data_IF_860262372675
#
_entry.id   IF_860262372675
#
_cell.length_a   1.000
_cell.length_b   1.000
_cell.length_c   1.000
_cell.angle_alpha   90.00
_cell.angle_beta   90.00
_cell.angle_gamma   90.00
#
_symmetry.space_group_name_H-M   'P 1'
#
loop_
_entity.id
_entity.type
_entity.pdbx_description
1 polymer ?
#
# COMPACT_ATOMS: atom_id res chain seq x y z
N UNK A 1 13.47 9.43 4.63
CA UNK A 1 12.41 10.63 4.74
C UNK A 1 11.65 10.53 6.16
N UNK A 2 10.37 9.54 6.37
CA UNK A 2 10.19 9.57 7.30
C UNK A 2 10.36 8.32 8.11
N UNK A 3 11.07 7.68 8.04
CA UNK A 3 11.55 6.31 9.01
C UNK A 3 10.28 5.60 9.10
N UNK A 4 9.02 5.80 8.66
CA UNK A 4 8.07 5.07 9.04
C UNK A 4 8.68 3.28 9.17
N UNK A 5 7.82 2.82 10.59
CA UNK A 5 8.20 1.30 10.95
C UNK A 5 7.22 0.65 9.69
N UNK A 6 6.26 1.07 8.88
CA UNK A 6 5.39 0.07 8.23
C UNK A 6 4.46 1.55 7.23
N UNK A 7 3.96 1.10 5.89
CA UNK A 7 3.27 2.08 5.16
C UNK A 7 2.04 1.49 4.45
N UNK A 8 1.19 2.18 4.35
CA UNK A 8 -0.51 1.55 3.69
C UNK A 8 -0.39 2.52 2.60
N UNK A 9 -0.52 1.50 1.50
CA UNK A 9 -1.10 2.19 0.12
C UNK A 9 -2.55 2.33 0.26
N UNK A 10 -2.73 3.77 -0.49
CA UNK A 10 -4.06 3.81 -1.00
C UNK A 10 -4.32 4.64 -2.18
N UNK A 11 -5.38 5.10 -2.80
CA UNK A 11 -5.72 6.54 -3.47
C UNK A 11 -5.84 5.70 -5.32
N UNK A 12 -6.01 4.37 -5.06
CA UNK A 12 -6.12 3.91 -6.43
C UNK A 12 -7.55 3.04 -6.20
N UNK A 13 -7.82 2.63 -7.24
CA UNK A 13 -9.35 1.84 -7.36
C UNK A 13 -10.20 2.40 -7.44
N UNK A 14 -10.42 3.75 -6.81
CA UNK A 14 -11.77 4.70 -6.30
C UNK A 14 -12.00 5.62 -7.93
N UNK A 15 -11.17 6.05 -7.94
CA UNK A 15 -11.31 7.26 -9.04
C UNK A 15 -10.24 7.24 -10.90
N UNK A 16 -10.83 7.41 -11.30
CA UNK A 16 -9.84 7.42 -12.63
C UNK A 16 -9.47 9.07 -12.51
N UNK A 17 -7.81 8.74 -12.50
CA UNK A 17 -6.96 10.56 -12.48
C UNK A 17 -6.17 10.09 -13.65
N UNK A 18 -5.80 9.19 -13.95
CA UNK A 18 -4.42 9.00 -14.96
C UNK A 18 -5.14 7.85 -15.57
N UNK A 19 -4.46 7.51 -16.89
CA UNK A 19 -4.37 6.40 -18.10
C UNK A 19 -4.19 5.00 -17.57
N UNK A 20 -3.71 5.07 -16.37
CA UNK A 20 -3.50 3.67 -16.04
C UNK A 20 -4.46 2.80 -15.53
N UNK A 21 -3.79 1.00 -15.63
CA UNK A 21 -5.04 0.52 -15.23
C UNK A 21 -5.18 0.73 -13.50
N UNK A 22 -6.50 0.94 -13.23
CA UNK A 22 -6.33 1.11 -11.54
C UNK A 22 -5.78 0.15 -10.81
N UNK A 23 -5.79 -0.77 -11.23
CA UNK A 23 -5.42 -2.07 -10.34
C UNK A 23 -3.95 -2.35 -10.47
N UNK A 24 -3.43 -1.13 -11.55
CA UNK A 24 -2.05 -1.81 -11.43
C UNK A 24 -0.99 -1.34 -9.85
N UNK A 25 -1.35 -0.01 -9.75
CA UNK A 25 -0.56 0.64 -8.34
C UNK A 25 -0.44 -0.48 -7.34
N UNK A 26 -1.48 -0.97 -6.75
CA UNK A 26 -1.46 -1.88 -5.46
C UNK A 26 -0.24 -2.85 -6.07
N UNK A 27 -0.17 -3.60 -6.86
CA UNK A 27 1.07 -4.56 -7.54
C UNK A 27 2.60 -3.85 -7.58
N UNK A 28 2.62 -2.51 -8.02
CA UNK A 28 3.87 -1.94 -8.01
C UNK A 28 4.25 -1.58 -6.78
N UNK A 29 3.25 -0.85 -5.92
CA UNK A 29 3.89 -0.44 -4.51
C UNK A 29 4.27 -1.85 -3.71
N UNK A 30 3.73 -3.04 -3.62
CA UNK A 30 4.13 -4.10 -2.80
C UNK A 30 5.55 -4.72 -3.61
N UNK A 31 5.56 -4.91 -4.69
CA UNK A 31 6.65 -5.19 -5.31
C UNK A 31 8.19 -4.12 -5.21
N UNK A 32 7.95 -2.66 -4.99
CA UNK A 32 8.69 -1.71 -4.82
C UNK A 32 9.42 -2.43 -3.19
N UNK A 33 8.39 -2.38 -2.62
CA UNK A 33 8.48 -2.66 -1.43
C UNK A 33 10.24 -2.95 -0.42
N UNK A 34 11.08 -3.72 -1.27
CA UNK A 34 12.16 -4.37 -1.22
C UNK A 34 13.02 -3.35 -1.30
N UNK A 35 13.27 -2.60 -2.61
CA UNK A 35 13.60 -1.43 -3.17
C UNK A 35 13.81 -0.06 -2.19
N UNK A 36 13.00 -0.16 -1.54
CA UNK A 36 13.11 0.84 -0.68
C UNK A 36 13.35 0.50 1.32
N UNK A 37 13.91 -0.72 1.02
CA UNK A 37 14.40 -0.90 2.83
C UNK A 37 13.11 -1.53 3.80
N UNK A 38 12.09 -1.88 2.74
CA UNK A 38 10.75 -2.58 3.50
C UNK A 38 10.56 -4.05 3.18
N UNK A 39 10.36 -4.69 4.31
CA UNK A 39 9.68 -5.85 4.63
C UNK A 39 8.15 -5.82 3.27
N UNK A 40 8.06 -6.95 2.31
CA UNK A 40 7.03 -6.80 1.40
C UNK A 40 5.49 -6.93 2.83
N UNK A 41 6.07 -7.25 4.04
CA UNK A 41 4.30 -7.72 4.42
C UNK A 41 4.48 -6.28 5.70
N UNK A 42 5.45 -5.31 5.24
CA UNK A 42 5.26 -3.95 5.96
C UNK A 42 4.43 -2.80 5.27
N UNK A 43 4.82 -3.20 3.42
CA UNK A 43 3.52 -2.22 2.80
C UNK A 43 2.23 -3.18 2.80
N UNK A 44 1.35 -2.71 3.81
CA UNK A 44 0.01 -3.23 3.62
C UNK A 44 -0.96 -2.70 2.29
N UNK A 45 -1.57 -3.19 2.09
CA UNK A 45 -2.99 -3.03 1.38
C UNK A 45 -3.89 -3.29 1.69
N UNK A 46 -5.20 -2.89 1.95
CA UNK A 46 -6.91 -2.97 2.50
C UNK A 46 -7.58 -3.13 1.18
N UNK A 47 -8.25 -4.66 1.33
CA UNK A 47 -9.33 -4.34 0.77
C UNK A 47 -10.38 -3.47 0.68
N UNK A 48 -11.19 -2.88 -0.17
CA UNK A 48 -12.13 -1.96 0.30
C UNK A 48 -13.45 -2.24 1.33
N UNK A 49 -13.32 -1.29 1.97
CA UNK A 49 -14.11 -1.48 3.84
C UNK A 49 -13.46 -2.32 4.78
N UNK A 50 -12.20 -2.70 4.23
CA UNK A 50 -11.51 -3.91 5.64
C UNK A 50 -10.85 -1.98 6.85
N UNK A 51 -11.37 -3.19 7.85
CA UNK A 51 -10.80 -2.48 9.08
C UNK A 51 -9.93 -3.56 9.92
N UNK A 52 -8.44 -2.57 10.21
CA UNK A 52 -7.76 -3.19 10.95
C UNK A 52 -7.15 -2.77 12.46
N UNK A 53 -7.73 -3.11 14.01
CA UNK A 53 -7.02 -2.07 14.76
C UNK A 53 -5.20 -1.93 14.38
N UNK A 54 -5.02 -0.33 14.77
CA UNK A 54 -3.59 0.12 14.54
C UNK A 54 -2.62 -1.22 15.70
N UNK A 55 -2.91 -1.96 16.81
CA UNK A 55 -1.92 -2.75 17.08
C UNK A 55 -1.95 -4.19 16.71
N UNK A 56 -2.52 -4.30 15.80
CA UNK A 56 -2.72 -5.86 15.02
C UNK A 56 -1.49 -5.81 13.84
N UNK A 57 -1.65 -4.21 13.47
CA UNK A 57 -0.61 -3.74 12.84
C UNK A 57 0.62 -4.04 12.55
N UNK A 58 0.87 -3.20 14.17
CA UNK A 58 2.26 -2.76 14.26
C UNK A 58 3.49 -3.92 14.68
#
# INVERSE_FOLDING_TARGET
DLKSKKVLGMHWGTAVLSLENPFEPPVRFKNAANMYGYHKDDAIIFKIGEVQKLEDLL
#
